data_IF_389595966740
#
_entry.id   IF_389595966740
#
_cell.length_a   1.000
_cell.length_b   1.000
_cell.length_c   1.000
_cell.angle_alpha   90.00
_cell.angle_beta   90.00
_cell.angle_gamma   90.00
#
_symmetry.space_group_name_H-M   'P 1'
#
loop_
_entity.id
_entity.type
_entity.pdbx_description
1 polymer ?
#
# COMPACT_ATOMS: atom_id res chain seq x y z
N UNK A 1 -24.58 60.98 33.91
CA UNK A 1 -23.49 61.40 32.69
C UNK A 1 -22.09 60.90 32.77
N UNK A 2 -21.85 60.27 31.96
CA UNK A 2 -20.71 59.77 31.32
C UNK A 2 -20.82 59.45 29.95
N UNK A 3 -19.69 60.93 29.52
CA UNK A 3 -19.29 60.79 27.95
C UNK A 3 -18.57 59.69 27.21
N UNK A 4 -19.19 59.22 25.99
CA UNK A 4 -18.31 58.60 25.05
C UNK A 4 -17.24 58.88 24.54
N UNK A 5 -16.28 58.31 24.72
CA UNK A 5 -14.99 58.43 23.78
C UNK A 5 -15.20 57.11 22.67
N UNK A 6 -15.96 57.81 21.27
CA UNK A 6 -15.30 56.27 19.62
C UNK A 6 -14.65 56.12 19.73
N UNK A 7 -13.66 54.87 20.17
CA UNK A 7 -12.53 53.91 19.09
C UNK A 7 -12.52 53.97 18.00
N UNK A 8 -12.00 54.90 17.50
CA UNK A 8 -11.79 54.61 15.59
C UNK A 8 -10.81 53.50 15.77
N UNK A 9 -10.82 52.13 15.01
CA UNK A 9 -10.37 51.48 14.78
C UNK A 9 -10.16 51.58 13.59
N UNK A 10 -9.14 52.26 12.77
CA UNK A 10 -8.04 52.15 11.86
C UNK A 10 -7.94 50.87 11.42
N UNK A 11 -8.93 50.21 10.76
CA UNK A 11 -8.18 48.66 10.16
C UNK A 11 -7.74 49.39 8.72
N UNK A 12 -6.21 49.32 8.93
CA UNK A 12 -5.17 49.18 7.92
C UNK A 12 -5.57 47.76 7.03
N UNK A 13 -6.31 48.08 5.67
CA UNK A 13 -6.09 47.18 4.80
C UNK A 13 -4.48 46.65 4.37
N UNK A 14 -4.41 45.79 5.01
CA UNK A 14 -2.97 45.29 4.79
C UNK A 14 -3.56 44.40 3.36
N UNK A 15 -2.70 45.02 2.17
CA UNK A 15 -3.11 44.37 0.58
C UNK A 15 -2.40 42.87 0.92
N UNK A 16 -3.22 41.60 1.12
CA UNK A 16 -2.67 40.16 0.93
C UNK A 16 -2.26 40.17 -0.40
N UNK A 17 -1.18 40.89 -1.14
CA UNK A 17 -0.78 40.14 -2.44
C UNK A 17 -0.82 38.63 -2.43
N UNK A 18 -0.80 38.38 -3.52
CA UNK A 18 -0.72 36.58 -3.59
C UNK A 18 1.15 36.43 -3.86
N UNK A 19 1.73 36.28 -2.35
CA UNK A 19 3.49 36.49 -1.85
C UNK A 19 3.71 35.37 -2.97
N UNK A 20 4.55 35.15 -3.53
CA UNK A 20 4.97 34.18 -4.66
C UNK A 20 6.09 33.03 -3.15
N UNK A 21 5.72 32.33 -3.56
CA UNK A 21 6.97 31.09 -2.03
C UNK A 21 8.10 31.80 -1.68
N UNK A 22 8.21 32.31 -0.61
CA UNK A 22 10.01 32.51 -0.60
C UNK A 22 10.84 32.00 -1.52
N UNK A 23 12.25 31.97 -2.09
CA UNK A 23 13.64 31.76 -2.98
C UNK A 23 14.27 31.06 -1.62
N UNK A 24 14.24 29.45 -1.73
CA UNK A 24 14.92 28.94 -0.29
C UNK A 24 15.97 28.30 -0.97
N UNK A 25 16.74 28.28 -1.92
CA UNK A 25 18.23 28.24 -2.42
C UNK A 25 17.91 27.37 -3.28
N UNK A 26 17.18 27.18 -3.99
CA UNK A 26 16.95 25.83 -5.05
C UNK A 26 16.28 26.31 -6.22
N UNK A 27 17.07 26.27 -7.44
CA UNK A 27 16.10 26.43 -8.36
C UNK A 27 16.91 26.99 -9.38
N UNK A 28 16.83 27.11 -10.59
CA UNK A 28 17.49 27.40 -11.91
C UNK A 28 16.86 28.71 -12.56
N UNK A 29 17.78 29.43 -12.94
CA UNK A 29 17.14 30.74 -13.18
C UNK A 29 18.19 30.85 -14.61
N UNK A 30 17.42 31.25 -15.55
CA UNK A 30 17.43 31.48 -16.78
C UNK A 30 17.59 32.96 -17.32
N UNK A 31 18.44 33.37 -18.17
CA UNK A 31 18.79 34.86 -18.62
C UNK A 31 17.67 35.04 -19.50
N UNK A 32 17.01 36.53 -18.93
CA UNK A 32 15.88 36.59 -20.25
C UNK A 32 16.35 37.67 -21.17
N UNK A 33 16.32 38.01 -22.32
CA UNK A 33 16.23 38.43 -23.45
C UNK A 33 15.59 39.80 -23.79
N UNK A 34 14.41 39.91 -22.45
CA UNK A 34 13.48 40.94 -23.44
C UNK A 34 12.92 41.57 -21.76
N UNK A 35 12.08 42.85 -22.33
CA UNK A 35 11.23 43.11 -20.77
C UNK A 35 9.59 42.87 -20.97
N UNK A 36 9.82 41.81 -22.26
CA UNK A 36 8.16 40.72 -22.10
C UNK A 36 8.59 39.66 -21.06
N UNK A 37 9.75 39.06 -20.85
CA UNK A 37 10.18 37.70 -20.27
C UNK A 37 10.29 38.80 -18.82
N UNK A 38 10.46 39.83 -18.64
CA UNK A 38 10.26 40.51 -17.29
C UNK A 38 9.06 41.44 -16.64
N UNK A 39 8.52 39.60 -15.70
CA UNK A 39 7.53 39.21 -15.22
C UNK A 39 7.46 39.54 -13.77
N UNK A 40 6.81 40.15 -12.32
CA UNK A 40 7.14 39.31 -11.05
C UNK A 40 7.61 38.11 -10.71
N UNK A 41 8.39 38.34 -10.06
CA UNK A 41 9.39 37.10 -9.22
C UNK A 41 10.67 37.22 -8.83
N UNK A 42 11.74 36.14 -8.95
CA UNK A 42 13.15 36.39 -8.45
C UNK A 42 13.82 36.49 -9.42
N UNK A 43 14.91 36.84 -9.18
CA UNK A 43 16.17 37.38 -10.26
C UNK A 43 17.69 37.00 -9.46
N UNK A 44 18.85 36.88 -10.83
CA UNK A 44 19.58 37.03 -10.73
C UNK A 44 19.97 38.25 -11.08
N UNK A 45 20.86 39.21 -10.92
CA UNK A 45 21.66 40.38 -11.68
C UNK A 45 22.48 40.02 -11.67
N UNK A 46 22.99 40.21 -13.03
CA UNK A 46 24.64 40.12 -13.44
C UNK A 46 25.16 41.46 -14.29
N UNK A 47 26.89 42.00 -13.58
CA UNK A 47 27.17 42.73 -14.97
C UNK A 47 26.77 42.36 -16.68
N UNK A 48 27.19 43.61 -16.96
CA UNK A 48 26.62 42.97 -18.99
C UNK A 48 27.35 41.87 -19.13
N UNK A 49 28.55 41.42 -18.95
CA UNK A 49 29.70 40.46 -19.13
C UNK A 49 29.58 39.03 -18.80
N UNK A 50 28.50 38.72 -17.70
CA UNK A 50 27.72 38.00 -17.07
C UNK A 50 29.06 37.22 -15.69
N UNK A 51 30.26 38.11 -15.76
CA UNK A 51 31.32 37.95 -14.41
C UNK A 51 30.95 37.98 -13.32
N UNK A 52 30.26 39.13 -12.82
CA UNK A 52 29.94 39.27 -11.27
C UNK A 52 28.10 39.45 -11.15
N UNK A 53 28.04 38.91 -10.17
CA UNK A 53 26.70 38.74 -10.29
C UNK A 53 26.63 40.03 -8.81
N UNK A 54 25.26 41.02 -8.61
CA UNK A 54 25.20 41.89 -7.48
C UNK A 54 24.59 40.80 -6.28
N UNK A 55 25.62 40.80 -4.97
CA UNK A 55 25.01 40.72 -3.43
C UNK A 55 24.40 41.45 -2.66
N UNK A 56 23.86 40.89 -1.76
CA UNK A 56 23.12 41.74 -0.95
C UNK A 56 24.15 42.27 0.26
N UNK A 57 25.42 41.85 -0.13
CA UNK A 57 26.85 42.42 0.84
C UNK A 57 26.98 43.78 0.72
N UNK A 58 27.33 44.34 1.74
CA UNK A 58 27.07 46.32 1.53
C UNK A 58 28.66 46.93 1.67
N UNK A 59 29.05 47.78 1.20
CA UNK A 59 30.24 49.02 1.90
C UNK A 59 29.23 50.16 1.59
N UNK A 60 30.06 51.04 2.83
CA UNK A 60 29.29 51.52 3.16
C UNK A 60 28.21 52.05 4.36
N UNK A 61 27.13 53.13 4.27
CA UNK A 61 26.15 53.55 5.09
C UNK A 61 25.00 52.80 4.13
N UNK A 62 23.37 53.13 4.94
CA UNK A 62 22.35 52.44 4.11
C UNK A 62 21.90 53.64 3.08
N UNK A 63 22.46 54.90 3.81
CA UNK A 63 22.32 55.42 2.05
C UNK A 63 23.04 55.81 1.36
N UNK A 64 24.78 56.13 1.64
CA UNK A 64 26.03 56.15 0.98
C UNK A 64 26.60 54.93 0.06
N UNK A 65 26.07 54.24 0.76
CA UNK A 65 27.11 52.91 -0.06
C UNK A 65 26.66 52.34 -1.04
N UNK A 66 26.96 50.86 -1.23
CA UNK A 66 26.73 50.19 -2.64
C UNK A 66 27.25 48.78 -2.43
N UNK A 67 26.38 48.19 -3.09
CA UNK A 67 26.69 46.08 -3.29
C UNK A 67 28.06 45.68 -3.42
N UNK A 68 28.39 45.01 -2.80
CA UNK A 68 29.28 44.24 -3.49
C UNK A 68 28.98 43.27 -4.33
N UNK A 69 30.32 42.96 -5.29
CA UNK A 69 30.18 41.90 -5.93
C UNK A 69 30.51 40.48 -6.25
N UNK A 70 30.24 39.48 -6.71
CA UNK A 70 30.67 38.17 -6.46
C UNK A 70 30.80 37.33 -7.59
N UNK A 71 31.90 37.05 -7.91
CA UNK A 71 31.97 35.76 -9.49
C UNK A 71 30.39 35.03 -9.52
N UNK A 72 30.82 34.85 -10.89
CA UNK A 72 29.64 33.60 -11.10
C UNK A 72 29.88 33.40 -12.75
N UNK A 73 29.63 31.86 -13.14
CA UNK A 73 30.12 31.78 -14.33
C UNK A 73 29.00 30.69 -14.53
N UNK A 74 27.29 31.55 -15.20
CA UNK A 74 26.79 30.99 -16.02
C UNK A 74 26.78 29.77 -16.81
N UNK A 75 25.92 28.63 -17.07
CA UNK A 75 26.38 27.49 -17.33
C UNK A 75 25.29 27.59 -18.89
N UNK A 76 25.14 27.86 -20.06
CA UNK A 76 24.49 27.59 -20.95
C UNK A 76 23.13 28.47 -20.06
N UNK A 77 23.86 29.26 -20.42
CA UNK A 77 22.84 30.97 -20.05
C UNK A 77 21.89 30.51 -19.13
N UNK A 78 22.37 29.76 -17.32
CA UNK A 78 21.47 29.67 -16.47
C UNK A 78 22.67 29.86 -15.64
N UNK A 79 22.03 30.01 -14.66
CA UNK A 79 22.56 29.95 -13.12
C UNK A 79 21.77 28.84 -12.02
N UNK A 80 22.41 28.11 -11.33
CA UNK A 80 21.60 27.30 -10.54
C UNK A 80 21.45 27.30 -9.11
N UNK A 81 21.06 27.02 -8.62
CA UNK A 81 21.12 27.30 -7.09
C UNK A 81 21.97 28.79 -6.44
N UNK A 82 21.75 29.91 -7.06
CA UNK A 82 22.18 30.53 -6.41
C UNK A 82 21.61 30.73 -4.44
N UNK A 83 22.32 31.69 -4.16
CA UNK A 83 22.34 31.62 -2.72
C UNK A 83 21.72 32.69 -2.87
N UNK A 84 20.61 32.87 -1.81
CA UNK A 84 19.95 33.35 -1.20
C UNK A 84 19.84 35.12 -0.97
N UNK A 85 21.43 35.53 -0.63
CA UNK A 85 21.77 36.47 -0.54
C UNK A 85 22.18 37.33 -1.67
N UNK A 86 22.07 36.58 -3.24
CA UNK A 86 22.49 36.80 -4.58
C UNK A 86 20.84 36.86 -5.35
N UNK A 87 19.72 36.84 -4.43
CA UNK A 87 18.40 36.58 -5.58
C UNK A 87 17.84 37.76 -4.97
N UNK A 88 17.49 38.51 -5.90
CA UNK A 88 16.07 39.60 -5.86
C UNK A 88 15.16 39.65 -6.53
N UNK A 89 13.96 39.87 -5.75
CA UNK A 89 12.35 39.70 -6.04
C UNK A 89 12.24 40.99 -6.37
N UNK A 90 11.73 40.80 -8.23
CA UNK A 90 11.19 41.88 -8.47
C UNK A 90 9.76 42.24 -9.24
N UNK A 91 9.68 43.61 -8.46
CA UNK A 91 7.84 43.10 -9.10
C UNK A 91 7.49 44.63 -9.17
N UNK A 92 5.92 44.70 -9.89
CA UNK A 92 5.59 45.47 -10.21
C UNK A 92 5.12 46.76 -9.31
N UNK A 93 5.72 47.81 -9.35
CA UNK A 93 4.80 49.00 -8.20
C UNK A 93 4.93 50.13 -8.56
N UNK A 94 3.93 50.69 -9.08
CA UNK A 94 3.47 51.80 -9.34
C UNK A 94 3.79 51.89 -10.64
N UNK A 95 4.97 53.10 -10.71
CA UNK A 95 5.08 53.61 -12.59
C UNK A 95 6.58 53.12 -12.67
N UNK A 96 7.01 52.08 -12.21
CA UNK A 96 8.36 50.86 -11.93
C UNK A 96 8.29 49.77 -11.64
N UNK A 97 9.59 49.25 -10.79
CA UNK A 97 9.53 48.32 -10.17
C UNK A 97 9.97 48.50 -9.20
N UNK A 98 9.70 47.53 -8.15
CA UNK A 98 11.11 47.03 -7.14
C UNK A 98 11.66 46.69 -7.18
N UNK A 99 13.06 46.42 -6.59
CA UNK A 99 14.31 45.38 -6.47
C UNK A 99 14.55 44.87 -5.17
N UNK A 100 13.36 43.73 -4.80
CA UNK A 100 13.86 43.66 -3.01
C UNK A 100 14.78 42.34 -2.74
N UNK A 101 15.54 42.42 -1.79
CA UNK A 101 16.15 41.19 -1.27
C UNK A 101 15.54 40.74 0.13
N UNK A 102 14.95 39.68 -0.18
CA UNK A 102 14.17 38.93 1.61
C UNK A 102 15.63 38.77 2.61
N UNK A 103 16.59 38.08 2.10
CA UNK A 103 17.40 37.91 3.20
C UNK A 103 17.79 38.87 4.04
N UNK A 104 17.59 40.51 3.88
CA UNK A 104 17.49 41.43 4.59
C UNK A 104 16.26 42.44 4.51
N UNK A 105 15.96 42.50 4.09
CA UNK A 105 14.40 42.47 3.41
C UNK A 105 14.38 44.60 3.52
N UNK A 106 14.96 44.25 2.17
CA UNK A 106 15.48 45.90 1.82
C UNK A 106 14.94 45.92 0.38
N UNK A 107 14.53 47.01 -0.19
CA UNK A 107 14.43 47.58 -1.65
C UNK A 107 15.81 48.67 -1.70
N UNK A 108 16.46 48.11 -3.11
CA UNK A 108 17.69 48.76 -3.68
C UNK A 108 16.78 49.86 -3.96
N UNK A 109 18.04 51.11 -3.75
CA UNK A 109 17.34 52.32 -4.05
C UNK A 109 18.38 53.59 -4.29
N UNK A 110 18.56 54.61 -4.84
CA UNK A 110 19.22 55.99 -4.85
C UNK A 110 18.93 56.95 -3.83
N UNK A 111 20.29 57.62 -2.93
CA UNK A 111 19.44 58.46 -2.42
C UNK A 111 20.43 60.03 -3.09
N UNK A 112 22.32 59.61 -3.23
CA UNK A 112 22.81 60.88 -3.69
C UNK A 112 23.97 60.12 -4.12
N UNK A 113 24.24 60.86 -5.44
CA UNK A 113 25.86 60.71 -5.30
C UNK A 113 25.91 59.84 -6.41
N UNK A 114 26.41 58.57 -6.28
CA UNK A 114 26.75 57.46 -6.90
C UNK A 114 26.38 56.55 -6.12
N UNK A 115 25.21 56.33 -4.87
CA UNK A 115 25.15 55.50 -4.15
C UNK A 115 23.98 54.48 -4.57
N UNK A 116 24.37 52.78 -4.34
CA UNK A 116 23.36 52.46 -4.41
C UNK A 116 22.29 51.85 -2.77
N UNK A 117 21.42 52.92 -2.29
CA UNK A 117 21.08 52.71 -1.03
C UNK A 117 20.07 51.42 -0.79
N UNK A 118 19.89 51.39 0.31
CA UNK A 118 19.20 50.46 0.95
C UNK A 118 17.58 51.10 1.66
N UNK A 119 16.40 50.75 1.31
CA UNK A 119 15.27 51.42 1.61
C UNK A 119 14.00 50.15 2.34
N UNK A 120 13.49 50.75 3.51
CA UNK A 120 12.46 49.88 3.81
C UNK A 120 11.26 50.30 2.99
N UNK A 121 10.74 51.00 2.16
CA UNK A 121 9.58 51.41 2.03
C UNK A 121 9.16 51.61 0.54
N UNK A 122 9.01 51.20 -0.34
CA UNK A 122 8.53 51.31 -1.61
C UNK A 122 8.16 52.72 -2.12
N UNK A 123 9.32 53.70 -3.16
CA UNK A 123 9.30 55.28 -3.42
C UNK A 123 9.63 55.20 -4.70
N UNK A 124 9.80 56.58 -5.68
CA UNK A 124 10.13 56.90 -6.56
C UNK A 124 11.72 56.81 -6.60
N UNK A 125 12.39 56.79 -5.10
CA UNK A 125 13.47 56.53 -4.65
C UNK A 125 14.13 55.25 -4.91
N UNK A 126 13.23 54.26 -4.91
CA UNK A 126 13.70 52.65 -5.20
C UNK A 126 12.85 52.03 -5.93
N UNK A 127 12.48 52.78 -7.24
CA UNK A 127 11.46 52.05 -8.00
C UNK A 127 12.52 52.18 -9.45
N UNK A 128 12.71 51.62 -10.21
CA UNK A 128 13.49 51.50 -11.19
C UNK A 128 12.55 51.34 -12.79
N UNK A 129 12.86 52.18 -13.97
CA UNK A 129 12.16 51.62 -15.07
C UNK A 129 13.60 50.21 -16.30
N UNK A 130 13.10 49.16 -16.48
CA UNK A 130 13.56 48.43 -16.86
C UNK A 130 13.54 48.99 -18.97
N UNK A 131 14.76 49.24 -19.60
CA UNK A 131 14.63 48.71 -20.95
C UNK A 131 15.67 47.94 -21.54
N UNK A 132 15.50 47.07 -22.32
CA UNK A 132 16.26 46.05 -22.93
C UNK A 132 16.89 46.51 -24.93
N UNK A 133 18.22 46.37 -24.65
CA UNK A 133 18.21 47.07 -26.13
C UNK A 133 19.82 46.46 -26.33
N UNK A 134 20.83 46.31 -27.34
CA UNK A 134 22.35 45.75 -27.52
C UNK A 134 22.44 44.56 -26.80
N UNK A 135 20.96 43.97 -26.51
CA UNK A 135 21.72 42.12 -25.60
C UNK A 135 21.69 42.55 -24.03
N UNK A 136 21.23 43.99 -23.71
CA UNK A 136 21.53 44.18 -22.23
C UNK A 136 20.38 44.87 -21.74
N UNK A 137 20.41 45.01 -20.05
CA UNK A 137 19.25 45.43 -19.31
C UNK A 137 19.94 47.16 -19.26
N UNK A 138 19.17 48.59 -19.28
CA UNK A 138 19.56 49.67 -18.58
C UNK A 138 18.03 49.79 -17.43
N UNK A 139 18.54 50.44 -16.21
CA UNK A 139 18.30 50.40 -15.28
C UNK A 139 18.15 51.52 -14.78
N UNK A 140 16.82 52.46 -15.25
CA UNK A 140 16.78 53.78 -14.24
C UNK A 140 16.13 54.19 -13.05
N UNK A 141 15.94 55.25 -12.66
CA UNK A 141 16.04 55.59 -11.18
C UNK A 141 14.39 56.14 -11.95
N UNK A 142 13.58 56.20 -11.30
CA UNK A 142 12.07 56.40 -11.24
C UNK A 142 12.20 57.78 -11.04
N UNK A 143 12.11 58.38 -9.70
CA UNK A 143 12.67 59.94 -9.73
C UNK A 143 13.91 60.74 -10.01
N UNK A 144 15.08 60.03 -10.46
CA UNK A 144 16.06 60.85 -11.12
C UNK A 144 16.30 59.73 -12.28
N UNK A 145 15.93 60.12 -13.31
CA UNK A 145 16.54 59.44 -14.63
C UNK A 145 17.47 59.42 -15.34
N UNK A 146 18.35 60.55 -15.11
CA UNK A 146 19.81 60.73 -15.14
C UNK A 146 20.92 59.67 -13.45
N UNK A 147 19.81 58.55 -13.27
CA UNK A 147 20.54 57.25 -12.37
C UNK A 147 20.14 56.16 -12.79
N UNK A 148 21.58 55.32 -13.05
CA UNK A 148 21.26 54.08 -13.41
C UNK A 148 22.00 52.91 -12.54
N UNK A 149 21.26 52.17 -12.15
CA UNK A 149 21.89 50.78 -11.20
C UNK A 149 22.86 50.10 -12.15
N UNK A 150 23.65 50.26 -12.00
CA UNK A 150 25.05 49.74 -13.16
C UNK A 150 26.23 49.30 -12.41
N UNK A 151 27.01 48.20 -13.06
CA UNK A 151 28.30 47.64 -12.65
C UNK A 151 29.87 48.51 -12.90
N UNK A 152 30.32 48.63 -12.02
CA UNK A 152 32.02 49.64 -12.09
C UNK A 152 32.93 48.67 -12.09
N UNK A 153 33.56 48.15 -13.29
CA UNK A 153 34.97 47.50 -13.80
C UNK A 153 35.86 48.09 -12.89
N UNK A 154 36.03 49.07 -13.31
CA UNK A 154 37.83 49.67 -12.78
C UNK A 154 37.60 49.96 -11.18
N UNK A 155 36.31 49.52 -10.35
CA UNK A 155 36.63 49.50 -9.33
C UNK A 155 35.05 48.85 -8.54
N UNK A 156 35.31 47.23 -8.53
CA UNK A 156 34.35 46.00 -8.84
C UNK A 156 32.94 46.36 -7.93
N UNK A 157 31.93 46.84 -8.12
CA UNK A 157 30.59 47.05 -7.05
C UNK A 157 29.48 47.80 -7.97
N UNK A 158 28.61 47.03 -7.52
CA UNK A 158 27.22 47.77 -8.52
C UNK A 158 26.53 48.83 -7.32
N UNK A 159 26.42 50.20 -7.94
CA UNK A 159 25.84 51.04 -7.86
C UNK A 159 25.21 52.15 -8.74
N UNK A 160 24.64 53.39 -8.27
CA UNK A 160 23.57 54.03 -9.14
C UNK A 160 24.53 55.02 -9.99
N UNK A 161 25.09 55.43 -10.65
CA UNK A 161 25.70 56.03 -11.76
C UNK A 161 24.99 57.37 -13.03
N UNK A 162 25.92 58.08 -13.11
CA UNK A 162 25.09 59.07 -14.09
C UNK A 162 25.24 58.59 -15.60
N UNK A 163 25.31 57.29 -15.85
CA UNK A 163 26.18 56.46 -17.08
C UNK A 163 27.26 57.25 -17.92
N UNK A 164 28.65 56.92 -17.22
CA UNK A 164 29.41 57.41 -17.23
C UNK A 164 30.82 56.48 -17.93
N UNK A 165 30.08 55.77 -19.13
CA UNK A 165 30.62 54.73 -19.16
C UNK A 165 30.93 53.03 -18.05
N UNK A 166 30.02 52.84 -16.91
CA UNK A 166 29.89 52.01 -16.04
C UNK A 166 29.36 50.68 -17.70
N UNK A 167 29.07 49.78 -16.94
CA UNK A 167 28.57 48.42 -17.57
C UNK A 167 26.67 48.33 -17.28
N UNK A 168 26.33 47.90 -18.05
CA UNK A 168 24.80 47.79 -18.04
C UNK A 168 24.74 46.24 -17.36
N UNK A 169 23.23 45.54 -17.13
CA UNK A 169 22.80 44.66 -16.57
C UNK A 169 22.31 43.53 -17.64
N UNK A 170 22.64 42.06 -16.98
CA UNK A 170 22.12 41.25 -17.18
C UNK A 170 21.08 40.73 -15.78
N UNK A 171 19.45 40.04 -16.75
CA UNK A 171 18.98 39.40 -15.74
C UNK A 171 18.59 37.96 -15.72
N UNK A 172 18.65 37.17 -15.09
CA UNK A 172 18.41 35.53 -14.72
C UNK A 172 16.94 35.52 -13.94
N UNK A 173 16.24 35.07 -15.11
CA UNK A 173 14.79 34.64 -13.74
C UNK A 173 15.02 33.44 -13.38
N UNK A 174 14.27 33.26 -11.88
CA UNK A 174 13.76 31.64 -12.01
C UNK A 174 12.67 31.11 -12.87
N UNK A 175 13.50 30.17 -13.17
CA UNK A 175 12.55 29.17 -13.98
C UNK A 175 11.22 28.29 -13.39
N UNK A 176 10.30 28.46 -13.63
CA UNK A 176 8.67 27.79 -13.36
C UNK A 176 8.85 26.54 -13.51
N UNK A 177 9.27 25.45 -12.68
CA UNK A 177 9.11 24.43 -12.69
C UNK A 177 7.98 23.95 -12.33
N UNK A 178 7.10 23.22 -13.07
CA UNK A 178 5.75 22.86 -12.83
C UNK A 178 6.02 21.23 -13.06
N UNK A 179 4.91 20.85 -12.13
CA UNK A 179 4.90 19.40 -11.57
C UNK A 179 3.26 18.92 -12.44
N UNK A 180 3.34 17.44 -12.60
CA UNK A 180 2.61 16.76 -13.01
C UNK A 180 2.02 15.60 -12.01
N UNK A 181 0.81 15.18 -12.40
CA UNK A 181 0.59 13.60 -11.13
C UNK A 181 -0.07 12.91 -12.32
N UNK A 182 0.55 11.83 -12.37
CA UNK A 182 0.41 10.42 -13.89
C UNK A 182 -0.27 9.55 -12.53
N UNK A 183 -1.38 8.88 -13.22
CA UNK A 183 -1.79 7.66 -12.76
C UNK A 183 -1.57 5.92 -13.05
N UNK A 184 -1.12 5.38 -12.66
CA UNK A 184 -1.03 3.90 -13.08
C UNK A 184 -1.98 2.81 -12.48
N UNK A 185 -2.36 2.33 -13.63
CA UNK A 185 -3.51 0.80 -13.23
C UNK A 185 -2.69 0.09 -12.43
N UNK A 186 -1.75 0.05 -11.91
CA UNK A 186 -0.88 -1.12 -11.30
C UNK A 186 -1.65 -2.63 -11.14
N UNK A 187 -0.74 -3.46 -12.35
CA UNK A 187 -1.77 -4.97 -12.31
C UNK A 187 -2.86 -4.73 -12.44
N UNK A 188 -3.63 -3.29 -13.05
CA UNK A 188 -5.34 -3.67 -13.77
C UNK A 188 -5.20 -5.15 -14.78
N UNK A 189 -6.35 -5.17 -15.09
CA UNK A 189 -6.74 -6.41 -16.31
C UNK A 189 -7.97 -5.47 -16.98
N UNK A 190 -7.90 -4.15 -16.73
CA UNK A 190 -9.30 -3.82 -17.51
C UNK A 190 -9.44 -2.00 -17.10
N UNK A 191 -10.37 -1.31 -17.92
CA UNK A 191 -10.51 -0.19 -17.95
C UNK A 191 -9.39 0.78 -18.12
N UNK A 192 -9.48 1.80 -17.93
CA UNK A 192 -8.13 3.27 -18.06
C UNK A 192 -8.07 3.97 -16.77
N UNK A 193 -6.90 4.27 -16.85
CA UNK A 193 -6.41 5.71 -15.57
C UNK A 193 -7.06 6.85 -15.76
N UNK A 194 -7.53 7.06 -14.83
CA UNK A 194 -7.87 9.03 -15.01
C UNK A 194 -7.05 9.71 -15.36
N UNK A 195 -6.89 10.44 -16.13
CA UNK A 195 -5.58 11.79 -16.31
C UNK A 195 -5.71 13.13 -15.89
N UNK A 196 -5.11 13.58 -15.41
CA UNK A 196 -5.06 15.07 -14.85
C UNK A 196 -4.37 15.98 -15.78
N UNK A 197 -4.74 16.83 -16.59
CA UNK A 197 -4.19 17.73 -17.39
C UNK A 197 -3.37 19.09 -16.96
N UNK A 198 -3.52 19.20 -15.36
CA UNK A 198 -2.85 20.11 -15.06
C UNK A 198 -1.62 20.30 -14.70
N UNK A 199 -0.95 21.60 -14.71
CA UNK A 199 0.40 21.75 -14.16
C UNK A 199 0.48 23.11 -13.06
N UNK A 200 1.38 22.14 -12.14
CA UNK A 200 1.44 22.33 -10.72
C UNK A 200 2.48 22.90 -10.65
N UNK A 201 2.73 23.99 -9.68
CA UNK A 201 4.05 24.81 -9.07
C UNK A 201 4.18 23.99 -7.94
N UNK A 202 4.91 24.21 -7.38
CA UNK A 202 5.94 23.80 -6.01
C UNK A 202 5.06 24.58 -4.91
N UNK A 203 4.08 23.33 -3.74
CA UNK A 203 3.14 23.59 -3.08
C UNK A 203 1.58 23.91 -3.53
N UNK A 204 1.26 24.17 -4.87
CA UNK A 204 0.01 23.75 -5.24
C UNK A 204 -0.53 22.36 -4.49
N UNK A 205 -1.63 22.86 -3.95
CA UNK A 205 -2.93 21.42 -3.58
C UNK A 205 -3.52 20.73 -4.98
N UNK A 206 -3.13 19.44 -5.08
CA UNK A 206 -3.96 18.79 -5.63
C UNK A 206 -5.20 18.05 -5.37
N UNK A 207 -5.93 17.75 -6.26
CA UNK A 207 -7.09 16.65 -5.88
C UNK A 207 -6.82 15.48 -6.49
N UNK A 208 -7.24 14.19 -5.56
CA UNK A 208 -6.82 12.99 -5.90
C UNK A 208 -8.14 12.51 -6.75
N UNK A 209 -8.01 12.15 -8.27
CA UNK A 209 -8.94 11.56 -8.72
C UNK A 209 -9.28 10.05 -8.22
N UNK A 210 -10.53 9.69 -8.14
CA UNK A 210 -10.97 8.57 -8.08
C UNK A 210 -10.94 7.45 -9.18
N UNK A 211 -11.27 6.57 -9.01
CA UNK A 211 -11.62 5.23 -10.18
C UNK A 211 -12.63 5.87 -11.31
N UNK A 212 -12.66 7.00 -11.99
CA UNK A 212 -12.89 7.57 -13.16
C UNK A 212 -13.50 6.54 -14.16
N UNK A 213 -12.13 5.87 -14.42
CA UNK A 213 -11.95 5.34 -15.96
C UNK A 213 -12.32 3.40 -15.99
N UNK A 214 -13.43 2.94 -14.69
CA UNK A 214 -13.73 2.26 -14.51
C UNK A 214 -12.18 0.77 -14.75
N UNK A 215 -11.20 1.53 -13.77
CA UNK A 215 -9.94 0.32 -13.84
C UNK A 215 -10.57 -1.07 -12.85
N UNK A 216 -10.43 -2.07 -13.46
CA UNK A 216 -10.39 -3.52 -12.75
C UNK A 216 -9.59 -4.28 -12.94
N UNK A 217 -9.48 -5.03 -11.76
CA UNK A 217 -8.51 -6.54 -11.48
C UNK A 217 -9.30 -7.63 -11.48
N UNK A 218 -9.01 -8.49 -12.46
CA UNK A 218 -10.01 -10.03 -11.87
C UNK A 218 -9.53 -10.39 -11.00
N UNK A 219 -10.72 -10.29 -10.00
CA UNK A 219 -10.18 -11.53 -8.90
C UNK A 219 -9.98 -10.11 -7.02
N UNK A 220 -10.33 -8.77 -7.76
CA UNK A 220 -9.79 -7.98 -7.03
C UNK A 220 -10.84 -6.53 -6.63
N UNK A 221 -11.25 -5.92 -5.44
CA UNK A 221 -11.56 -4.84 -5.49
C UNK A 221 -10.43 -3.16 -5.69
N UNK A 222 -10.82 -2.41 -6.36
CA UNK A 222 -9.85 -1.01 -5.91
C UNK A 222 -10.06 -0.29 -4.67
N UNK A 223 -9.07 -0.34 -4.08
CA UNK A 223 -8.85 0.15 -3.06
C UNK A 223 -8.14 1.74 -2.50
N UNK A 224 -7.61 2.16 -3.64
CA UNK A 224 -7.52 3.70 -3.80
C UNK A 224 -6.09 3.76 -4.39
N UNK A 225 -5.09 4.62 -4.11
CA UNK A 225 -4.01 5.30 -4.90
C UNK A 225 -3.32 5.07 -3.55
N UNK A 226 -1.96 4.75 -4.02
CA UNK A 226 -0.57 4.53 -3.24
C UNK A 226 0.46 5.39 -4.02
N UNK A 227 1.43 5.94 -3.61
CA UNK A 227 2.80 6.88 -4.33
C UNK A 227 4.12 6.40 -4.31
N UNK A 228 3.70 4.64 -4.20
CA UNK A 228 4.31 3.66 -4.37
C UNK A 228 3.28 2.17 -4.76
N UNK A 229 3.74 1.60 -5.77
CA UNK A 229 3.49 0.63 -6.42
C UNK A 229 3.31 -0.64 -5.71
N UNK A 230 3.92 -1.06 -4.68
CA UNK A 230 3.93 -2.23 -4.05
C UNK A 230 3.11 -1.38 -2.10
N UNK A 231 2.72 -0.33 -2.45
CA UNK A 231 1.39 0.33 -1.24
C UNK A 231 2.73 0.97 0.36
N UNK A 232 3.78 0.56 -0.06
CA UNK A 232 4.55 0.98 1.35
C UNK A 232 4.41 2.69 1.49
N UNK A 233 3.93 3.44 0.11
CA UNK A 233 4.02 4.48 0.21
C UNK A 233 2.64 5.54 0.66
N UNK A 234 2.70 6.93 0.44
CA UNK A 234 1.44 7.44 1.11
C UNK A 234 -0.06 6.84 0.65
N UNK A 235 -0.59 6.15 0.91
CA UNK A 235 -2.38 5.70 0.85
C UNK A 235 -2.78 7.13 0.60
N UNK A 236 -4.17 7.21 -1.16
CA UNK A 236 -4.95 8.08 -0.96
C UNK A 236 -6.34 7.29 -1.44
N UNK A 237 -7.00 8.14 -1.12
CA UNK A 237 -8.59 7.67 -2.10
C UNK A 237 -9.41 8.85 -2.45
N UNK A 238 -10.01 8.64 -3.75
CA UNK A 238 -10.45 9.67 -4.49
C UNK A 238 -10.96 11.19 -3.74
N UNK A 239 -10.71 12.25 -4.09
CA UNK A 239 -11.05 13.78 -3.21
C UNK A 239 -10.26 14.15 -2.19
N UNK A 240 -9.36 13.28 -2.06
CA UNK A 240 -7.84 13.21 -0.79
C UNK A 240 -7.33 14.01 -2.39
N UNK A 241 -6.60 15.37 -0.90
CA UNK A 241 -5.49 16.27 -1.13
C UNK A 241 -4.20 16.27 -0.76
N UNK A 242 -3.32 16.62 -1.76
CA UNK A 242 -1.66 16.92 -1.35
C UNK A 242 -1.22 17.95 -1.65
N UNK A 243 -0.04 18.63 -0.94
CA UNK A 243 0.63 19.80 -1.75
C UNK A 243 1.65 18.91 -2.74
N UNK A 244 1.81 19.52 -3.74
CA UNK A 244 2.84 18.49 -4.42
C UNK A 244 4.38 19.56 -4.93
N UNK A 245 4.89 18.71 -4.68
CA UNK A 245 6.76 19.42 -4.31
C UNK A 245 7.44 18.49 -5.52
N UNK A 246 7.32 17.51 -6.42
CA UNK A 246 7.76 17.01 -7.95
C UNK A 246 6.97 16.46 -8.18
N UNK A 247 6.85 15.67 -9.61
CA UNK A 247 6.14 14.87 -10.31
C UNK A 247 5.50 13.78 -9.57
N UNK A 248 4.13 13.21 -9.25
CA UNK A 248 3.72 12.65 -8.54
C UNK A 248 3.12 11.18 -9.84
N UNK A 249 3.73 10.06 -9.26
CA UNK A 249 2.58 9.11 -9.98
C UNK A 249 1.94 8.18 -8.65
N UNK A 250 0.65 7.87 -8.89
CA UNK A 250 -0.27 7.06 -7.77
C UNK A 250 -0.62 6.01 -8.29
N UNK A 251 -0.56 4.84 -8.00
CA UNK A 251 -0.34 3.89 -8.10
C UNK A 251 -1.44 3.13 -7.63
N UNK A 252 -2.57 2.23 -8.47
CA UNK A 252 -3.56 1.57 -7.99
C UNK A 252 -3.38 0.62 -6.97
N UNK A 253 -4.50 0.66 -5.86
CA UNK A 253 -3.81 -0.79 -5.08
C UNK A 253 -5.43 -1.61 -4.75
N UNK A 254 -5.13 -2.51 -4.64
CA UNK A 254 -6.23 -3.50 -4.89
C UNK A 254 -6.50 -4.60 -3.53
N UNK A 255 -7.38 -4.93 -3.50
CA UNK A 255 -7.79 -5.52 -2.04
C UNK A 255 -8.28 -7.02 -3.03
N UNK A 256 -7.65 -8.48 -2.52
CA UNK A 256 -8.31 -9.63 -3.23
C UNK A 256 -9.73 -9.49 -2.43
N UNK A 257 -10.47 -10.32 -3.68
CA UNK A 257 -11.83 -10.61 -3.09
C UNK A 257 -12.21 -11.77 -2.57
N UNK A 258 -12.89 -11.69 -1.40
CA UNK A 258 -13.85 -13.28 -1.03
C UNK A 258 -14.71 -13.22 -2.06
N UNK A 259 -15.45 -14.87 -1.50
CA UNK A 259 -16.90 -15.56 -1.70
C UNK A 259 -17.58 -14.75 -1.66
N UNK A 260 -18.77 -14.32 -1.82
CA UNK A 260 -19.87 -13.73 -1.63
C UNK A 260 -20.31 -14.83 -0.25
N UNK A 261 -20.23 -15.96 -0.55
CA UNK A 261 -20.90 -16.52 0.36
C UNK A 261 -21.03 -18.69 0.21
N UNK A 262 -20.40 -19.08 1.30
CA UNK A 262 -19.88 -20.42 0.96
C UNK A 262 -20.72 -21.06 2.27
N UNK A 263 -20.49 -22.67 2.33
CA UNK A 263 -21.34 -23.71 3.23
C UNK A 263 -20.61 -24.91 3.27
N UNK A 264 -20.55 -25.82 4.03
CA UNK A 264 -20.88 -26.89 4.60
C UNK A 264 -22.15 -27.21 3.89
N UNK A 265 -22.51 -28.22 2.98
CA UNK A 265 -23.89 -28.16 2.21
C UNK A 265 -24.82 -29.61 3.23
N UNK A 266 -23.52 -30.80 2.30
CA UNK A 266 -24.07 -32.28 3.47
C UNK A 266 -22.92 -33.03 3.66
N UNK A 267 -23.03 -33.96 4.25
CA UNK A 267 -23.61 -34.44 4.91
C UNK A 267 -23.24 -33.84 6.34
N UNK A 268 -24.49 -33.47 7.80
CA UNK A 268 -24.24 -32.66 8.71
C UNK A 268 -23.50 -33.56 9.87
N UNK A 269 -23.98 -35.02 9.77
CA UNK A 269 -23.01 -35.73 10.30
C UNK A 269 -22.84 -37.39 9.53
N UNK A 270 -21.94 -38.24 9.99
CA UNK A 270 -21.60 -38.83 9.26
C UNK A 270 -21.18 -40.75 10.69
N UNK A 271 -21.59 -41.49 10.01
CA UNK A 271 -20.74 -42.55 11.01
C UNK A 271 -20.16 -44.03 9.79
N UNK A 272 -18.84 -44.20 9.56
CA UNK A 272 -18.42 -44.67 8.64
C UNK A 272 -17.28 -45.77 10.11
N UNK A 273 -16.74 -46.97 9.24
CA UNK A 273 -15.87 -47.92 9.74
C UNK A 273 -14.71 -47.45 8.69
N UNK A 274 -13.07 -47.57 10.21
CA UNK A 274 -12.38 -46.82 9.29
C UNK A 274 -11.16 -47.66 8.32
N UNK A 275 -11.06 -46.48 7.28
CA UNK A 275 -10.58 -46.77 6.07
C UNK A 275 -11.91 -46.88 4.57
N UNK A 276 -13.11 -46.74 5.45
CA UNK A 276 -14.36 -46.36 4.16
C UNK A 276 -14.36 -45.13 3.94
N UNK A 277 -15.05 -45.21 2.84
CA UNK A 277 -15.35 -43.69 2.11
C UNK A 277 -16.54 -42.74 2.76
N UNK A 278 -16.25 -41.58 2.72
CA UNK A 278 -16.85 -40.76 2.99
C UNK A 278 -16.95 -39.25 2.52
N UNK A 279 -17.93 -39.03 1.65
CA UNK A 279 -18.21 -38.11 0.90
C UNK A 279 -18.97 -36.63 1.39
N UNK A 280 -18.05 -35.48 1.50
CA UNK A 280 -18.47 -34.45 1.95
C UNK A 280 -18.74 -33.19 0.92
N UNK A 281 -19.87 -32.61 0.78
CA UNK A 281 -20.38 -31.74 -0.05
C UNK A 281 -20.66 -30.23 0.36
N UNK A 282 -20.00 -29.14 -0.72
CA UNK A 282 -20.28 -27.92 0.03
C UNK A 282 -20.48 -26.70 -1.19
N UNK A 283 -21.03 -25.99 -1.03
CA UNK A 283 -21.88 -24.76 -2.11
C UNK A 283 -21.03 -23.77 -1.70
N UNK A 284 -20.61 -22.95 -3.04
CA UNK A 284 -20.29 -21.60 -2.98
C UNK A 284 -20.84 -20.29 -3.68
N UNK A 285 -20.91 -19.54 -3.52
CA UNK A 285 -21.82 -18.28 -4.35
C UNK A 285 -21.00 -16.67 -4.37
N UNK A 286 -20.53 -16.50 -5.68
CA UNK A 286 -19.82 -15.70 -6.18
C UNK A 286 -20.38 -14.96 -7.79
N UNK A 287 -20.84 -13.72 -7.49
CA UNK A 287 -22.11 -13.02 -8.31
C UNK A 287 -21.37 -13.00 -9.56
N UNK A 288 -21.67 -13.06 -10.64
CA UNK A 288 -21.72 -13.32 -12.18
C UNK A 288 -20.17 -14.32 -12.06
N UNK A 289 -19.78 -15.31 -11.53
CA UNK A 289 -18.82 -16.66 -11.60
C UNK A 289 -19.50 -17.57 -11.60
N UNK A 290 -20.47 -18.06 -10.40
CA UNK A 290 -20.86 -19.26 -9.96
C UNK A 290 -22.76 -19.32 -10.44
N UNK A 291 -23.06 -17.90 -11.08
CA UNK A 291 -24.75 -18.14 -11.49
C UNK A 291 -24.58 -18.86 -13.15
N UNK A 292 -23.23 -18.72 -14.20
CA UNK A 292 -23.26 -19.87 -15.39
C UNK A 292 -22.96 -20.89 -14.79
N UNK A 293 -23.41 -21.76 -15.90
CA UNK A 293 -23.76 -23.75 -16.21
C UNK A 293 -21.88 -23.33 -16.10
N UNK A 294 -21.64 -24.56 -15.26
CA UNK A 294 -20.19 -25.19 -15.18
C UNK A 294 -19.30 -24.33 -14.29
N UNK A 295 -18.07 -25.43 -13.42
CA UNK A 295 -17.19 -24.54 -12.73
C UNK A 295 -17.15 -23.15 -13.01
N UNK A 296 -17.78 -22.46 -11.65
CA UNK A 296 -17.12 -21.14 -11.76
C UNK A 296 -15.22 -20.87 -11.58
N UNK A 297 -15.24 -19.90 -12.49
CA UNK A 297 -13.87 -19.92 -13.33
C UNK A 297 -12.77 -18.84 -12.13
N UNK A 298 -12.17 -19.62 -11.27
CA UNK A 298 -11.24 -18.94 -10.62
C UNK A 298 -11.49 -19.74 -9.11
N UNK A 299 -12.60 -20.19 -8.84
CA UNK A 299 -13.25 -21.10 -7.50
C UNK A 299 -12.42 -22.02 -7.58
N UNK A 300 -11.59 -22.03 -6.84
CA UNK A 300 -11.58 -23.55 -5.73
C UNK A 300 -11.68 -23.60 -4.57
N UNK A 301 -11.68 -25.11 -4.20
CA UNK A 301 -12.85 -25.71 -3.19
C UNK A 301 -11.75 -27.05 -2.14
N UNK A 302 -12.16 -26.61 -0.97
CA UNK A 302 -11.50 -28.10 -0.03
C UNK A 302 -13.01 -28.37 0.83
N UNK A 303 -12.91 -29.41 1.36
CA UNK A 303 -12.75 -30.07 2.73
C UNK A 303 -12.47 -30.44 3.76
N UNK A 304 -11.84 -30.12 4.64
CA UNK A 304 -11.22 -30.21 5.35
C UNK A 304 -11.45 -31.25 6.66
N UNK A 305 -10.65 -31.81 7.86
CA UNK A 305 -10.84 -32.16 9.12
C UNK A 305 -10.31 -31.94 10.23
N UNK A 306 -10.75 -32.12 11.37
CA UNK A 306 -10.26 -31.59 12.53
C UNK A 306 -10.08 -32.97 13.72
N UNK A 307 -9.32 -33.38 14.57
CA UNK A 307 -10.08 -34.23 15.96
C UNK A 307 -10.67 -33.09 16.91
N UNK A 308 -10.38 -31.74 16.99
CA UNK A 308 -11.11 -30.82 17.73
C UNK A 308 -12.30 -30.21 17.11
N UNK A 309 -12.98 -29.80 17.50
CA UNK A 309 -14.27 -29.19 16.96
C UNK A 309 -13.34 -27.25 17.05
N UNK A 310 -12.82 -27.15 16.33
CA UNK A 310 -12.54 -25.68 16.33
C UNK A 310 -12.64 -24.63 15.32
N UNK A 311 -12.39 -23.42 15.00
CA UNK A 311 -12.52 -22.85 13.78
C UNK A 311 -11.68 -23.21 12.72
N UNK A 312 -12.58 -23.44 11.50
CA UNK A 312 -11.84 -23.61 10.18
C UNK A 312 -10.54 -22.85 9.82
N UNK A 313 -10.51 -21.96 10.31
CA UNK A 313 -9.03 -20.88 10.24
C UNK A 313 -7.95 -21.76 10.50
N UNK A 314 -7.93 -22.02 12.07
CA UNK A 314 -6.86 -22.44 12.26
C UNK A 314 -5.77 -24.03 11.69
N UNK A 315 -4.42 -23.67 12.06
CA UNK A 315 -3.64 -24.16 11.16
C UNK A 315 -3.30 -25.93 11.21
N UNK A 316 -4.04 -26.18 12.13
CA UNK A 316 -4.20 -27.88 12.75
C UNK A 316 -4.92 -29.10 11.73
N UNK A 317 -5.77 -28.18 10.99
CA UNK A 317 -7.03 -28.92 9.98
C UNK A 317 -5.82 -29.40 9.01
N UNK A 318 -7.07 -30.53 8.35
CA UNK A 318 -5.92 -31.42 7.03
C UNK A 318 -7.23 -31.05 5.95
N UNK A 319 -6.63 -30.58 4.93
CA UNK A 319 -7.48 -30.21 3.57
C UNK A 319 -6.82 -30.91 2.81
N UNK A 320 -8.19 -31.29 2.01
CA UNK A 320 -8.42 -32.48 0.54
C UNK A 320 -9.12 -31.36 -0.18
N UNK A 321 -8.57 -30.99 -1.59
CA UNK A 321 -9.33 -30.53 -2.70
C UNK A 321 -10.25 -31.43 -2.82
N UNK A 322 -11.23 -30.06 -3.09
CA UNK A 322 -13.04 -30.44 -3.54
C UNK A 322 -13.37 -30.88 -4.90
N UNK A 323 -13.35 -31.48 -5.73
CA UNK A 323 -13.62 -31.33 -7.18
C UNK A 323 -15.34 -31.00 -7.35
N UNK A 324 -15.82 -30.13 -8.42
CA UNK A 324 -16.41 -29.82 -9.13
C UNK A 324 -17.53 -30.62 -9.16
N UNK A 325 -18.78 -30.50 -8.35
CA UNK A 325 -19.86 -31.85 -8.14
C UNK A 325 -20.71 -31.55 -9.54
N UNK A 326 -21.57 -30.27 -9.33
CA UNK A 326 -22.79 -29.35 -10.08
C UNK A 326 -23.07 -28.34 -9.90
N UNK A 327 -23.68 -27.84 -10.75
CA UNK A 327 -24.15 -26.42 -10.05
C UNK A 327 -25.93 -26.82 -9.54
N UNK A 328 -26.07 -25.83 -8.40
CA UNK A 328 -27.34 -25.98 -7.75
C UNK A 328 -27.56 -24.48 -7.88
N UNK A 329 -28.43 -23.88 -8.42
CA UNK A 329 -29.43 -23.15 -8.57
C UNK A 329 -28.38 -21.66 -9.26
N UNK A 330 -28.02 -21.38 -7.82
CA UNK A 330 -27.02 -19.88 -8.89
C UNK A 330 -25.70 -20.11 -8.10
N UNK A 331 -25.43 -21.01 -7.36
CA UNK A 331 -24.76 -22.05 -6.53
C UNK A 331 -23.85 -23.11 -7.02
N UNK A 332 -22.07 -23.22 -6.99
CA UNK A 332 -21.72 -24.01 -7.26
C UNK A 332 -21.51 -24.95 -6.45
N UNK A 333 -21.82 -26.17 -6.65
CA UNK A 333 -21.72 -27.44 -5.50
C UNK A 333 -20.46 -28.33 -5.91
N UNK A 334 -19.49 -28.84 -4.92
CA UNK A 334 -18.68 -29.18 -4.87
C UNK A 334 -18.75 -30.35 -3.79
N UNK A 335 -17.25 -31.36 -4.01
CA UNK A 335 -17.49 -32.72 -3.44
C UNK A 335 -16.02 -32.90 -2.93
N UNK A 336 -15.75 -33.39 -1.73
CA UNK A 336 -13.95 -34.61 -1.48
C UNK A 336 -14.62 -35.54 -0.79
N UNK A 337 -13.90 -36.56 -0.89
CA UNK A 337 -13.76 -37.67 -0.18
C UNK A 337 -12.78 -37.68 0.80
N UNK A 338 -13.27 -37.79 2.29
CA UNK A 338 -12.24 -37.50 3.26
C UNK A 338 -12.25 -38.94 4.22
N UNK A 339 -12.85 -40.08 4.13
CA UNK A 339 -13.25 -40.57 4.96
C UNK A 339 -11.58 -42.00 4.67
N UNK A 340 -11.35 -42.01 3.53
CA UNK A 340 -9.88 -42.60 3.32
C UNK A 340 -8.64 -42.27 3.78
N UNK A 341 -8.86 -40.98 3.79
CA UNK A 341 -7.59 -40.08 4.53
C UNK A 341 -7.76 -39.70 5.95
N UNK A 342 -8.47 -40.02 7.16
CA UNK A 342 -8.57 -40.26 7.97
C UNK A 342 -7.62 -41.18 8.77
N UNK A 343 -6.50 -40.86 9.95
CA UNK A 343 -5.13 -41.57 10.11
C UNK A 343 -5.84 -42.85 11.13
N UNK A 344 -6.72 -42.37 11.99
CA UNK A 344 -7.27 -43.49 12.93
C UNK A 344 -9.22 -43.29 13.22
N UNK A 345 -9.44 -44.38 13.68
CA UNK A 345 -10.72 -44.11 14.35
C UNK A 345 -10.83 -43.43 15.68
N UNK A 346 -11.71 -42.89 15.90
CA UNK A 346 -12.34 -41.71 16.80
C UNK A 346 -13.43 -40.81 16.08
N UNK A 347 -13.51 -39.10 16.50
CA UNK A 347 -14.19 -38.31 16.37
C UNK A 347 -13.69 -37.57 15.75
N UNK A 348 -14.31 -36.84 14.38
CA UNK A 348 -13.89 -35.76 13.75
C UNK A 348 -14.65 -34.69 13.30
N UNK A 349 -14.30 -33.98 13.46
CA UNK A 349 -14.89 -32.63 12.74
C UNK A 349 -14.82 -32.15 11.52
N UNK A 350 -15.58 -31.67 10.46
CA UNK A 350 -15.14 -31.41 9.30
C UNK A 350 -15.99 -30.13 8.63
N UNK A 351 -15.72 -29.05 7.57
CA UNK A 351 -15.91 -28.00 7.35
C UNK A 351 -15.08 -27.60 5.75
N UNK A 352 -16.12 -27.01 5.50
CA UNK A 352 -15.29 -26.21 3.73
C UNK A 352 -14.48 -25.07 4.00
N UNK A 353 -13.88 -24.75 2.70
CA UNK A 353 -13.51 -24.03 2.42
C UNK A 353 -13.08 -23.38 1.30
N UNK A 354 -13.03 -22.05 0.59
CA UNK A 354 -13.20 -21.68 -0.67
C UNK A 354 -11.98 -20.51 -0.64
N UNK A 355 -11.71 -20.48 -2.21
CA UNK A 355 -10.59 -19.42 -2.36
C UNK A 355 -11.17 -18.81 -3.85
N UNK A 356 -11.28 -17.27 -4.44
CA UNK A 356 -11.50 -16.85 -5.30
C UNK A 356 -10.64 -16.33 -5.56
N UNK A 357 -9.95 -16.53 -7.50
CA UNK A 357 -8.56 -16.31 -7.80
C UNK A 357 -7.54 -16.27 -6.78
N UNK A 358 -7.46 -16.62 -6.14
CA UNK A 358 -6.08 -16.84 -4.98
C UNK A 358 -5.88 -15.96 -4.11
N UNK A 359 -6.95 -15.29 -4.17
CA UNK A 359 -7.60 -14.10 -2.62
C UNK A 359 -7.67 -15.18 -1.36
N UNK A 360 -7.95 -14.22 -0.55
CA UNK A 360 -7.82 -15.02 1.28
C UNK A 360 -9.44 -16.62 1.25
N UNK A 361 -8.68 -16.86 2.34
CA UNK A 361 -10.07 -17.99 2.53
C UNK A 361 -11.05 -17.93 3.26
N UNK A 362 -12.28 -18.28 2.99
CA UNK A 362 -13.30 -18.11 3.28
C UNK A 362 -13.83 -19.58 3.70
N UNK A 363 -14.49 -19.28 5.12
CA UNK A 363 -14.71 -21.47 5.51
C UNK A 363 -16.43 -20.97 5.46
N UNK A 364 -16.74 -22.06 5.14
CA UNK A 364 -18.11 -22.46 5.50
C UNK A 364 -18.54 -23.54 6.53
N UNK A 365 -19.76 -23.35 7.15
CA UNK A 365 -20.57 -24.27 8.32
C UNK A 365 -21.26 -24.72 7.73
N UNK A 366 -21.80 -26.01 8.51
CA UNK A 366 -23.31 -26.67 8.30
C UNK A 366 -24.57 -25.67 9.03
N UNK A 367 -25.60 -25.46 8.73
CA UNK A 367 -26.82 -25.36 8.88
C UNK A 367 -27.87 -25.90 8.53
N UNK A 368 -29.19 -26.85 9.35
CA UNK A 368 -29.75 -27.22 8.48
C UNK A 368 -30.88 -26.58 7.58
N UNK A 369 -31.01 -25.34 7.50
CA UNK A 369 -31.51 -24.53 6.74
C UNK A 369 -30.89 -23.89 5.23
N UNK A 370 -29.76 -24.69 5.24
CA UNK A 370 -29.03 -24.11 3.97
C UNK A 370 -27.59 -24.03 4.18
N UNK A 371 -26.76 -23.90 5.43
CA UNK A 371 -25.50 -23.30 5.67
C UNK A 371 -25.27 -22.11 5.61
N UNK A 372 -24.03 -21.74 5.69
CA UNK A 372 -23.37 -19.96 5.73
C UNK A 372 -21.34 -20.62 5.88
N UNK A 373 -21.69 -19.08 5.90
CA UNK A 373 -20.17 -18.89 6.67
C UNK A 373 -19.55 -19.29 8.13
N UNK A 374 -18.99 -20.37 8.05
CA UNK A 374 -18.55 -20.57 9.65
C UNK A 374 -18.56 -19.82 10.71
N UNK A 375 -19.77 -20.23 11.68
CA UNK A 375 -19.43 -18.76 12.79
C UNK A 375 -19.17 -19.56 14.40
N UNK A 376 -19.23 -20.74 14.03
CA UNK A 376 -19.30 -21.67 15.03
C UNK A 376 -20.69 -21.96 16.22
N UNK A 377 -21.65 -21.09 15.68
CA UNK A 377 -23.22 -21.36 16.31
C UNK A 377 -24.22 -21.54 15.45
N UNK A 378 -24.68 -20.75 14.54
CA UNK A 378 -25.60 -21.16 13.55
C UNK A 378 -24.90 -22.20 12.40
N UNK A 379 -23.55 -21.65 12.02
CA UNK A 379 -22.84 -22.12 11.11
C UNK A 379 -22.40 -23.19 11.25
N UNK A 380 -21.77 -24.53 11.92
CA UNK A 380 -20.89 -25.40 12.62
C UNK A 380 -20.53 -26.41 11.39
N UNK A 381 -19.27 -27.01 12.47
CA UNK A 381 -18.81 -27.79 11.79
C UNK A 381 -19.64 -29.33 11.79
N UNK A 382 -19.74 -29.70 10.98
CA UNK A 382 -20.20 -31.12 10.87
C UNK A 382 -19.19 -32.41 11.67
N UNK A 383 -19.75 -33.42 11.94
CA UNK A 383 -19.37 -34.64 12.63
C UNK A 383 -19.21 -35.78 12.11
N UNK A 384 -17.97 -36.16 11.85
CA UNK A 384 -17.82 -37.66 11.40
C UNK A 384 -16.77 -38.74 12.76
N UNK A 385 -18.16 -39.70 12.96
CA UNK A 385 -17.41 -40.77 13.74
C UNK A 385 -17.04 -42.02 12.83
N UNK A 386 -15.89 -42.20 13.35
CA UNK A 386 -14.94 -43.25 12.59
C UNK A 386 -14.51 -44.49 13.50
N UNK A 387 -15.82 -45.79 13.24
CA UNK A 387 -15.99 -46.39 13.94
C UNK A 387 -14.35 -47.11 13.97
N UNK A 388 -13.66 -48.05 15.35
CA UNK A 388 -12.05 -49.26 14.41
C UNK A 388 -13.01 -50.28 13.48
N UNK A 389 -12.21 -50.21 12.69
CA UNK A 389 -12.54 -51.89 11.67
C UNK A 389 -12.84 -53.46 12.89
N UNK A 390 -13.38 -54.14 12.76
CA UNK A 390 -13.10 -55.54 13.26
C UNK A 390 -12.89 -56.38 12.77
N UNK A 391 -11.91 -57.48 12.87
CA UNK A 391 -11.67 -58.78 11.94
C UNK A 391 -12.37 -59.04 11.54
N UNK A 392 -12.58 -59.54 10.65
CA UNK A 392 -13.66 -60.40 10.11
C UNK A 392 -14.03 -62.05 10.65
N UNK A 393 -12.36 -62.27 10.99
CA UNK A 393 -12.18 -63.90 11.57
C UNK A 393 -12.01 -63.84 13.00
N UNK A 394 -11.60 -64.16 14.01
CA UNK A 394 -10.91 -64.91 14.94
C UNK A 394 -10.97 -66.19 15.35
N UNK A 395 -10.00 -67.03 15.87
CA UNK A 395 -9.97 -68.14 16.69
C UNK A 395 -9.01 -67.71 17.22
N UNK A 396 -8.85 -69.19 18.64
CA UNK A 396 -7.64 -69.83 19.19
C UNK A 396 -7.62 -70.91 18.37
N UNK A 397 -6.09 -71.06 17.54
CA UNK A 397 -5.73 -72.22 16.75
C UNK A 397 -5.19 -73.35 17.26
N UNK A 398 -4.06 -73.01 18.03
CA UNK A 398 -3.17 -74.00 18.91
C UNK A 398 -3.16 -73.06 20.06
N UNK A 399 -2.67 -74.68 21.07
CA UNK A 399 -3.16 -76.11 21.20
C UNK A 399 -4.79 -75.62 21.31
N UNK A 400 -5.45 -76.27 21.06
CA UNK A 400 -7.04 -76.26 21.29
C UNK A 400 -7.31 -77.11 23.35
N UNK A 401 -6.36 -77.50 23.51
CA UNK A 401 -6.38 -78.39 25.03
C UNK A 401 -4.95 -78.55 25.58
N UNK A 402 -4.63 -78.49 26.98
CA UNK A 402 -3.45 -78.96 27.01
C UNK A 402 -3.84 -79.10 28.87
N UNK A 403 -2.83 -80.03 29.20
CA UNK A 403 -2.28 -79.77 31.17
C UNK A 403 -0.92 -79.64 31.49
N UNK A 404 -1.09 -78.34 32.41
CA UNK A 404 0.20 -77.97 32.39
C UNK A 404 0.21 -78.13 34.51
N UNK A 405 1.79 -78.15 34.96
CA UNK A 405 1.58 -77.91 36.17
C UNK A 405 1.22 -75.81 35.93
N UNK A 406 1.17 -76.00 37.80
CA UNK A 406 1.36 -74.86 38.43
C UNK A 406 2.47 -74.23 38.21
N UNK A 407 2.60 -72.94 37.30
CA UNK A 407 3.94 -72.31 37.20
C UNK A 407 4.71 -72.60 35.84
N UNK A 408 3.97 -73.78 35.30
CA UNK A 408 4.47 -74.08 33.80
C UNK A 408 3.72 -72.99 33.00
N UNK A 409 5.07 -72.31 31.94
CA UNK A 409 4.90 -71.62 31.15
C UNK A 409 4.12 -72.56 29.66
N UNK A 410 2.78 -71.80 29.17
CA UNK A 410 1.68 -72.12 28.53
C UNK A 410 1.44 -70.90 27.21
N UNK A 411 2.03 -71.36 26.28
CA UNK A 411 1.62 -70.17 25.27
C UNK A 411 0.70 -71.22 23.95
N UNK A 412 -0.18 -70.11 24.08
CA UNK A 412 -1.69 -70.56 22.99
C UNK A 412 -1.22 -69.15 21.67
N UNK A 413 -1.77 -70.15 20.35
CA UNK A 413 -1.55 -69.25 19.57
C UNK A 413 -3.09 -68.94 18.70
N UNK A 414 -3.33 -67.69 18.39
CA UNK A 414 -4.43 -67.50 17.79
C UNK A 414 -4.20 -66.75 16.37
N UNK A 415 -5.18 -66.90 15.34
CA UNK A 415 -5.12 -66.40 14.06
C UNK A 415 -6.50 -65.31 13.85
N UNK A 416 -6.19 -64.53 13.26
CA UNK A 416 -7.63 -63.36 12.50
C UNK A 416 -6.99 -63.60 11.01
N UNK A 417 -8.41 -63.26 10.67
CA UNK A 417 -8.42 -62.65 8.91
C UNK A 417 -9.04 -61.26 9.01
N UNK A 418 -8.52 -60.33 8.32
CA UNK A 418 -9.21 -58.93 7.96
C UNK A 418 -9.16 -58.82 6.48
N UNK A 419 -9.96 -58.84 5.52
CA UNK A 419 -9.77 -58.91 4.09
C UNK A 419 -9.11 -57.41 3.62
N UNK A 420 -8.02 -57.50 3.33
CA UNK A 420 -6.93 -56.50 2.49
C UNK A 420 -5.77 -56.39 3.21
N UNK A 421 -6.16 -56.56 4.61
CA UNK A 421 -5.52 -56.52 6.07
C UNK A 421 -4.22 -57.72 6.15
N UNK A 422 -4.59 -58.70 5.86
CA UNK A 422 -3.87 -60.08 6.40
C UNK A 422 -3.45 -60.80 5.20
N UNK A 423 -4.14 -60.79 3.65
CA UNK A 423 -3.84 -61.36 2.90
C UNK A 423 -2.29 -61.47 2.30
N UNK A 424 -1.38 -61.01 2.89
CA UNK A 424 0.32 -60.75 2.74
C UNK A 424 0.49 -61.45 3.90
N UNK A 425 2.05 -61.61 3.88
CA UNK A 425 3.39 -62.48 5.09
C UNK A 425 3.30 -61.38 5.45
N UNK A 426 3.15 -61.48 7.18
CA UNK A 426 3.65 -60.53 8.23
C UNK A 426 1.81 -60.39 9.03
N UNK A 427 2.64 -59.41 10.39
CA UNK A 427 1.25 -58.89 11.45
C UNK A 427 -0.29 -58.64 10.69
N UNK A 428 0.29 -57.91 9.18
CA UNK A 428 -1.19 -57.14 8.85
C UNK A 428 -0.92 -56.04 9.76
N UNK A 429 -1.32 -54.33 9.31
CA UNK A 429 -1.09 -52.49 9.59
C UNK A 429 -2.20 -52.75 10.66
N UNK A 430 -1.93 -52.91 11.55
CA UNK A 430 -2.85 -52.09 12.96
C UNK A 430 -3.81 -53.43 13.37
N UNK A 431 -3.34 -54.77 13.07
CA UNK A 431 -3.76 -55.66 13.77
C UNK A 431 -3.68 -55.86 15.21
N UNK A 432 -4.14 -55.54 16.26
CA UNK A 432 -4.00 -55.97 17.73
C UNK A 432 -4.87 -57.36 18.10
N UNK A 433 -4.78 -58.13 18.81
CA UNK A 433 -4.93 -59.31 19.26
C UNK A 433 -4.50 -59.54 20.44
N UNK A 434 -5.44 -60.01 21.49
CA UNK A 434 -5.77 -60.38 22.91
C UNK A 434 -5.55 -62.14 22.93
N UNK A 435 -5.35 -62.80 23.99
CA UNK A 435 -5.98 -63.76 24.17
C UNK A 435 -6.36 -64.16 25.48
N UNK A 436 -7.49 -64.93 25.53
CA UNK A 436 -8.54 -64.48 26.83
C UNK A 436 -8.21 -65.89 27.54
N UNK A 437 -8.10 -66.12 28.74
CA UNK A 437 -8.32 -66.93 30.06
C UNK A 437 -9.58 -66.55 30.79
N UNK A 438 -10.41 -67.63 31.44
CA UNK A 438 -11.39 -67.75 32.65
C UNK A 438 -11.15 -68.77 33.60
N UNK A 439 -11.51 -68.73 34.85
CA UNK A 439 -10.80 -69.94 35.75
C UNK A 439 -12.29 -70.61 36.28
N UNK A 440 -13.49 -69.76 35.91
CA UNK A 440 -14.69 -70.19 36.43
C UNK A 440 -15.26 -71.79 36.38
N UNK A 441 -14.57 -72.19 35.18
CA UNK A 441 -15.21 -73.84 34.76
C UNK A 441 -16.27 -74.03 33.67
N UNK A 442 -16.52 -72.80 33.07
CA UNK A 442 -17.96 -72.99 32.21
C UNK A 442 -17.58 -71.97 31.28
N UNK A 443 -18.02 -72.36 29.92
CA UNK A 443 -18.43 -71.91 28.91
C UNK A 443 -19.04 -70.56 28.96
N UNK A 444 -17.79 -69.35 29.16
CA UNK A 444 -18.27 -68.11 28.72
C UNK A 444 -18.36 -67.40 27.40
N UNK A 445 -19.25 -66.89 27.16
CA UNK A 445 -19.16 -66.18 25.80
C UNK A 445 -18.32 -64.73 26.12
N UNK A 446 -17.12 -64.93 25.30
CA UNK A 446 -16.39 -64.04 25.09
C UNK A 446 -16.31 -62.63 24.52
N UNK A 447 -18.01 -62.29 24.34
CA UNK A 447 -17.98 -60.97 24.02
C UNK A 447 -18.75 -60.18 25.10
N UNK A 448 -18.69 -60.89 26.15
CA UNK A 448 -18.98 -60.44 27.57
C UNK A 448 -17.93 -60.63 28.42
N UNK A 449 -16.99 -59.14 28.81
CA UNK A 449 -15.87 -59.33 29.40
C UNK A 449 -15.68 -59.32 30.73
N UNK A 450 -16.75 -59.48 31.41
CA UNK A 450 -16.98 -59.97 32.63
C UNK A 450 -16.12 -61.11 33.19
N UNK A 451 -15.29 -61.54 33.61
CA UNK A 451 -14.62 -62.42 34.34
C UNK A 451 -13.34 -62.99 33.14
N UNK A 452 -13.16 -62.67 31.96
CA UNK A 452 -12.16 -62.79 31.51
C UNK A 452 -10.91 -62.10 31.98
N UNK A 453 -9.71 -62.80 31.68
CA UNK A 453 -8.50 -61.84 31.63
C UNK A 453 -7.74 -62.14 30.37
N UNK A 454 -7.66 -60.92 29.80
CA UNK A 454 -6.77 -61.03 28.71
C UNK A 454 -5.23 -60.45 28.43
N UNK A 455 -4.37 -61.07 27.64
CA UNK A 455 -3.06 -61.06 27.42
C UNK A 455 -2.77 -60.80 25.85
N UNK A 456 -1.84 -59.51 25.57
CA UNK A 456 -1.70 -58.87 24.44
C UNK A 456 -1.10 -59.97 23.88
N UNK A 457 -1.19 -60.36 22.76
CA UNK A 457 -0.59 -61.27 22.37
C UNK A 457 0.42 -61.01 21.00
N UNK A 458 1.31 -61.16 20.52
CA UNK A 458 2.54 -61.01 19.89
C UNK A 458 2.50 -61.71 18.47
N UNK A 459 2.79 -61.04 17.39
CA UNK A 459 2.78 -61.74 16.15
C UNK A 459 3.61 -62.81 16.13
N UNK A 460 3.62 -64.22 15.46
CA UNK A 460 4.29 -65.18 15.42
C UNK A 460 4.72 -65.71 14.29
N UNK A 461 3.82 -65.86 13.50
CA UNK A 461 3.49 -66.60 11.57
C UNK A 461 2.66 -65.95 11.40
N UNK A 462 2.37 -66.47 10.02
CA UNK A 462 1.86 -66.22 8.59
C UNK A 462 0.70 -67.45 8.84
#
# INVERSE_FOLDING_TARGET
MKKKYSLLFLISLCFIGIGFAQYTGVGTFTKITSTAELTDGYYVITNETDAFLMTNGRSGTATTGYFISSGVTPVSGSITNPSVNNVWEIEVNGGGRTIFNEAIAKYVGWSSGNSASIEDTPANTNRWTFSYAGGKFTVLNVATTSRQLSYNSGSPRFAAYGNNGQQELQLYKLASSTYSVTYDGNTNTGGSVPTDGNAYNSGDSVTVLGNTGTLVRTGYSFNGWNTASDGSGTSYVGGNTFNITANTTLYAQWLPLEVDWCNLQFPASGTITYGNVFTAYARVYEPSVTNAAGQGAGISAWIGYNTNDLDPSDASWTWIVATYNTDSGNNDEYAAEIGTSIPTSGTYYYASRFQFSGGPYTYGGYNAGGGGFWDGSANVNGVLTVNPDQVDFCNVDYPKTATINTGDAFTVYAQAYEPGVTNSAGQGANIEAWIGYNTTGVDYDPTNPTGWTWIVATYDSD
#
